data_IF_620651205984
#
_entry.id   IF_620651205984
#
_cell.length_a   1.000
_cell.length_b   1.000
_cell.length_c   1.000
_cell.angle_alpha   90.00
_cell.angle_beta   90.00
_cell.angle_gamma   90.00
#
_symmetry.space_group_name_H-M   'P 1'
#
loop_
_entity.id
_entity.type
_entity.pdbx_description
1 polymer ?
#
# COMPACT_ATOMS: atom_id res chain seq x y z
N UNK A 1 6.92 6.97 26.89
CA UNK A 1 6.21 7.39 25.68
C UNK A 1 4.78 6.36 25.89
N UNK A 2 3.86 7.77 25.97
CA UNK A 2 2.50 7.40 26.48
C UNK A 2 1.72 6.32 25.00
N UNK A 3 1.27 5.42 24.52
CA UNK A 3 0.67 4.98 23.14
C UNK A 3 -0.99 5.12 23.88
N UNK A 4 -1.67 5.93 23.06
CA UNK A 4 -3.15 5.95 22.67
C UNK A 4 -3.78 5.51 21.43
N UNK A 5 -4.92 4.42 21.65
CA UNK A 5 -5.35 3.69 20.10
C UNK A 5 -6.52 4.65 20.43
N UNK A 6 -7.85 4.81 19.34
CA UNK A 6 -8.84 5.28 19.22
C UNK A 6 -9.52 3.88 18.51
N UNK A 7 -10.93 3.98 18.88
CA UNK A 7 -12.01 3.31 18.15
C UNK A 7 -11.78 3.55 16.31
N UNK A 8 -11.88 3.19 15.73
CA UNK A 8 -12.57 3.93 13.55
C UNK A 8 -13.83 3.75 14.19
N UNK A 9 -14.80 4.65 13.76
CA UNK A 9 -15.70 5.04 13.38
C UNK A 9 -16.31 4.88 11.90
N UNK A 10 -15.65 5.43 11.33
CA UNK A 10 -15.97 5.60 9.94
C UNK A 10 -14.46 5.63 8.81
N UNK A 11 -14.83 4.84 8.09
CA UNK A 11 -13.46 5.16 6.40
C UNK A 11 -14.07 5.61 5.35
N UNK A 12 -13.58 6.44 5.19
CA UNK A 12 -13.81 7.10 3.57
C UNK A 12 -12.81 6.82 3.11
N UNK A 13 -13.31 6.18 1.25
CA UNK A 13 -12.54 5.26 0.35
C UNK A 13 -12.92 6.77 -0.63
N UNK A 14 -11.77 7.58 -1.06
CA UNK A 14 -11.97 8.37 -2.75
C UNK A 14 -12.06 6.90 -4.04
N UNK A 15 -13.05 6.97 -4.72
CA UNK A 15 -12.89 6.88 -6.38
C UNK A 15 -12.36 5.43 -6.88
N UNK A 16 -11.30 5.40 -6.25
CA UNK A 16 -10.17 4.06 -7.07
C UNK A 16 -9.85 3.52 -6.05
N UNK A 17 -9.78 2.49 -5.93
CA UNK A 17 -9.03 0.88 -5.39
C UNK A 17 -8.03 0.40 -6.68
N UNK A 18 -6.82 0.01 -6.42
CA UNK A 18 -6.00 -1.13 -7.26
C UNK A 18 -6.47 -2.51 -6.17
N UNK A 19 -6.32 -3.53 -7.15
CA UNK A 19 -6.25 -4.63 -6.49
C UNK A 19 -5.08 -4.94 -6.29
N UNK A 20 -4.58 -5.08 -5.17
CA UNK A 20 -2.82 -5.81 -4.63
C UNK A 20 -3.13 -7.47 -5.60
N UNK A 21 -3.90 -8.15 -5.62
CA UNK A 21 -4.16 -9.23 -5.85
C UNK A 21 -3.98 -9.52 -7.58
N UNK A 22 -4.69 -8.34 -8.45
CA UNK A 22 -4.69 -8.76 -10.06
C UNK A 22 -4.28 -7.94 -10.74
N UNK A 23 -2.72 -7.46 -10.33
CA UNK A 23 -1.44 -6.85 -10.90
C UNK A 23 -1.82 -7.87 -12.32
N UNK A 24 -1.79 -7.99 -13.44
CA UNK A 24 -2.23 -8.56 -14.20
C UNK A 24 -1.05 -9.52 -14.52
N UNK A 25 -0.08 -9.77 -13.80
CA UNK A 25 1.27 -10.55 -14.09
C UNK A 25 0.72 -11.46 -13.78
N UNK A 26 1.38 -12.72 -14.30
CA UNK A 26 1.24 -14.28 -13.23
C UNK A 26 2.26 -14.08 -12.46
N UNK A 27 2.89 -13.62 -12.11
CA UNK A 27 3.55 -13.72 -10.37
C UNK A 27 2.94 -12.38 -9.71
N UNK A 28 2.70 -11.62 -9.58
CA UNK A 28 1.67 -10.73 -8.69
C UNK A 28 2.94 -9.75 -8.24
N UNK A 29 3.60 -9.24 -8.98
CA UNK A 29 5.08 -8.64 -8.45
C UNK A 29 4.81 -7.66 -7.16
N UNK A 30 3.89 -7.05 -7.01
CA UNK A 30 3.82 -6.07 -5.75
C UNK A 30 3.48 -6.92 -4.53
N UNK A 31 2.57 -7.80 -5.03
CA UNK A 31 2.24 -8.92 -3.48
C UNK A 31 3.56 -9.25 -2.87
N UNK A 32 3.96 -9.94 -4.12
CA UNK A 32 5.71 -10.87 -3.52
C UNK A 32 6.58 -9.35 -2.70
N UNK A 33 6.65 -9.00 -3.51
CA UNK A 33 7.77 -7.53 -3.28
C UNK A 33 7.69 -7.10 -2.04
N UNK A 34 5.79 -6.66 -1.57
CA UNK A 34 5.58 -6.05 -0.06
C UNK A 34 5.74 -7.62 0.62
N UNK A 35 5.40 -8.59 0.32
CA UNK A 35 5.87 -9.57 1.32
C UNK A 35 7.12 -10.21 1.95
N UNK A 36 8.19 -9.72 0.73
CA UNK A 36 9.78 -9.79 0.99
C UNK A 36 9.83 -8.86 1.86
N UNK A 37 9.94 -7.77 1.77
CA UNK A 37 10.71 -6.23 2.09
C UNK A 37 9.88 -5.34 2.66
N UNK A 38 8.63 -5.58 3.91
CA UNK A 38 8.03 -4.85 4.17
C UNK A 38 7.14 -6.05 5.33
N UNK A 39 6.74 -5.07 5.79
CA UNK A 39 5.43 -5.61 7.28
C UNK A 39 4.14 -5.88 7.23
N UNK A 40 3.46 -5.46 5.73
CA UNK A 40 2.84 -4.68 5.06
C UNK A 40 1.73 -5.91 5.63
N UNK A 41 1.97 -7.45 5.42
CA UNK A 41 0.72 -8.31 5.86
C UNK A 41 0.71 -8.70 7.49
N UNK A 42 1.37 -8.06 7.99
CA UNK A 42 1.70 -8.42 9.57
C UNK A 42 0.83 -7.74 10.41
N UNK A 43 -0.10 -6.89 9.94
CA UNK A 43 -1.12 -5.84 10.47
C UNK A 43 -2.82 -6.21 9.64
N UNK A 44 -2.42 -7.08 8.82
CA UNK A 44 -3.71 -7.83 8.48
C UNK A 44 -4.42 -8.72 9.14
N UNK A 45 -5.59 -9.48 9.00
CA UNK A 45 -6.45 -10.33 9.71
C UNK A 45 -5.88 -11.26 8.82
N UNK A 46 -6.63 -12.49 9.30
CA UNK A 46 -6.18 -14.25 8.27
C UNK A 46 -6.52 -14.26 6.82
N UNK A 47 -7.65 -13.30 6.93
CA UNK A 47 -8.14 -13.13 5.54
C UNK A 47 -7.45 -11.87 4.11
N UNK A 48 -6.61 -11.55 4.58
CA UNK A 48 -5.69 -10.35 4.37
C UNK A 48 -5.83 -9.27 3.95
N UNK A 49 -7.95 -8.98 5.14
CA UNK A 49 -8.08 -7.30 5.68
C UNK A 49 -7.23 -6.54 6.78
N UNK A 50 -8.13 -5.33 6.08
CA UNK A 50 -7.82 -4.31 7.41
C UNK A 50 -7.23 -3.57 7.26
N UNK A 51 -6.71 -2.44 8.06
CA UNK A 51 -6.02 -1.11 8.06
C UNK A 51 -4.70 -1.93 8.45
N UNK A 52 -3.49 -1.07 6.93
CA UNK A 52 -2.26 -0.90 6.79
C UNK A 52 -1.40 -0.11 6.16
N UNK A 53 -0.24 0.32 6.25
CA UNK A 53 1.00 1.25 5.87
C UNK A 53 1.95 0.42 5.55
N UNK A 54 2.40 1.67 4.28
CA UNK A 54 3.84 1.20 3.22
C UNK A 54 4.27 2.84 3.75
N UNK A 55 5.50 2.65 3.63
CA UNK A 55 6.41 3.47 4.00
C UNK A 55 6.38 4.10 2.41
N UNK A 56 6.73 5.56 2.39
CA UNK A 56 7.07 5.81 1.07
C UNK A 56 8.61 5.35 0.40
N UNK A 57 9.51 5.30 1.07
CA UNK A 57 10.72 4.60 0.56
C UNK A 57 10.29 3.63 0.27
N UNK A 58 9.83 2.87 1.08
CA UNK A 58 9.42 1.31 0.33
C UNK A 58 8.68 1.33 -0.79
N UNK A 59 7.90 2.14 -0.84
CA UNK A 59 7.17 2.51 -2.18
C UNK A 59 8.12 3.03 -3.33
N UNK A 60 8.63 3.67 -3.20
CA UNK A 60 9.56 4.05 -4.05
C UNK A 60 10.89 2.97 -5.01
N UNK A 61 10.88 2.44 -3.24
CA UNK A 61 12.43 1.14 -3.86
C UNK A 61 11.40 0.47 -4.59
N UNK A 62 10.07 -0.33 -4.05
CA UNK A 62 9.35 -1.22 -5.23
C UNK A 62 9.02 -0.49 -6.32
N UNK A 63 8.94 0.65 -6.91
CA UNK A 63 8.37 1.19 -8.29
C UNK A 63 10.16 0.88 -9.26
N UNK A 64 11.04 1.15 -8.05
CA UNK A 64 12.62 1.30 -9.08
C UNK A 64 12.70 -0.04 -9.03
N UNK A 65 12.34 -1.07 -8.66
CA UNK A 65 13.03 -2.24 -8.27
C UNK A 65 11.99 -2.98 -9.42
N UNK A 66 10.78 -2.62 -9.46
CA UNK A 66 9.69 -3.45 -10.29
C UNK A 66 9.05 -3.49 -10.73
N UNK A 67 9.06 -1.62 -10.49
CA UNK A 67 7.62 -1.05 -11.66
C UNK A 67 7.40 -0.97 -13.15
N UNK A 68 8.53 -1.74 -14.16
CA UNK A 68 8.57 -2.27 -15.62
C UNK A 68 7.87 -3.03 -15.09
N UNK A 69 7.18 -4.06 -14.74
CA UNK A 69 6.66 -5.43 -14.37
C UNK A 69 5.54 -5.12 -13.33
N UNK A 70 5.04 -4.20 -13.14
CA UNK A 70 4.08 -3.50 -12.40
C UNK A 70 2.93 -2.83 -13.50
N UNK A 71 1.74 -3.34 -13.80
CA UNK A 71 0.37 -2.64 -14.96
C UNK A 71 0.71 -1.22 -14.60
N UNK A 72 0.83 -0.93 -15.30
CA UNK A 72 0.59 0.97 -15.40
C UNK A 72 -0.45 1.70 -14.92
N UNK A 73 -1.76 1.07 -14.98
CA UNK A 73 -2.77 1.85 -13.98
C UNK A 73 -2.24 1.72 -12.51
N UNK A 74 -1.80 0.22 -11.72
CA UNK A 74 -1.47 0.25 -10.74
C UNK A 74 -0.16 1.52 -10.43
N UNK A 75 0.25 1.19 -11.07
CA UNK A 75 1.97 1.72 -10.72
C UNK A 75 1.53 3.49 -10.90
N UNK A 76 0.50 3.94 -11.67
CA UNK A 76 0.21 5.53 -11.62
C UNK A 76 -0.73 5.87 -10.42
N UNK A 77 -1.31 4.93 -10.00
CA UNK A 77 -1.76 4.94 -8.48
C UNK A 77 -1.22 4.95 -7.30
N UNK A 78 0.26 4.14 -7.40
CA UNK A 78 0.99 4.08 -6.08
C UNK A 78 1.98 5.81 -6.36
N UNK A 79 2.03 6.02 -7.54
CA UNK A 79 2.93 6.74 -7.46
C UNK A 79 1.92 8.54 -7.58
N UNK A 80 0.41 8.60 -7.40
CA UNK A 80 -0.24 9.52 -6.64
C UNK A 80 -0.10 9.29 -5.38
N UNK A 81 -0.48 7.64 -5.13
CA UNK A 81 -0.29 7.57 -3.39
C UNK A 81 0.77 8.53 -2.45
N UNK A 82 2.24 7.98 -3.37
CA UNK A 82 3.36 8.95 -2.71
C UNK A 82 3.09 10.26 -2.60
N UNK A 83 3.12 10.80 -4.23
CA UNK A 83 3.03 12.41 -4.02
C UNK A 83 2.16 12.97 -2.96
N UNK A 84 0.65 12.07 -2.39
CA UNK A 84 0.04 12.88 -1.64
C UNK A 84 0.58 12.69 -0.38
N UNK A 85 1.03 10.99 -0.17
CA UNK A 85 1.62 11.38 1.55
C UNK A 85 3.12 12.74 1.33
N UNK A 86 3.43 12.54 0.58
CA UNK A 86 4.79 13.89 0.26
C UNK A 86 4.16 15.23 0.44
N UNK A 87 3.34 15.67 -0.29
CA UNK A 87 2.47 16.64 -0.22
C UNK A 87 1.97 17.16 1.19
N UNK A 88 1.79 15.95 2.39
CA UNK A 88 0.93 16.06 3.68
C UNK A 88 2.24 15.89 4.59
N UNK A 89 3.24 15.70 4.45
CA UNK A 89 4.73 15.47 5.04
C UNK A 89 4.52 13.88 5.98
N UNK A 90 3.77 13.00 5.38
CA UNK A 90 3.40 12.05 5.45
C UNK A 90 4.75 10.92 5.18
N UNK A 91 5.30 10.21 6.06
CA UNK A 91 6.48 9.36 6.00
C UNK A 91 5.63 7.85 5.56
N UNK A 92 4.73 7.68 4.97
CA UNK A 92 3.80 6.38 5.12
C UNK A 92 2.42 6.82 4.19
N UNK A 93 1.89 5.43 3.46
CA UNK A 93 0.58 5.71 2.72
C UNK A 93 -0.23 4.49 3.57
N UNK A 94 -0.96 5.11 4.70
CA UNK A 94 -1.96 4.02 4.79
C UNK A 94 -3.27 3.76 3.75
N UNK A 95 -3.32 1.86 3.92
CA UNK A 95 -4.42 1.02 2.96
C UNK A 95 -5.39 0.61 3.74
N UNK A 96 -6.75 0.44 3.41
CA UNK A 96 -7.59 -0.21 3.74
C UNK A 96 -7.86 -1.38 2.48
N UNK A 97 -7.60 -2.32 3.42
CA UNK A 97 -7.53 -4.03 2.20
C UNK A 97 -9.14 -4.38 2.81
N UNK A 98 -10.05 -4.64 1.57
CA UNK A 98 -10.99 -5.72 2.04
C UNK A 98 -11.24 -6.60 0.89
#
# INVERSE_FOLDING_TARGET
MSIRAHHVEEIKTSGESFNLWQDRWQDRPVVEWLMRNTSFFDSLDCDCCGLTEVSVEDLERMLSEIGEKIDPGVRKMIERDIRFAVEKGDDYVPYYCY
#
